data_IF_975923118114
#
_entry.id   IF_975923118114
#
_cell.length_a   1.000
_cell.length_b   1.000
_cell.length_c   1.000
_cell.angle_alpha   90.00
_cell.angle_beta   90.00
_cell.angle_gamma   90.00
#
_symmetry.space_group_name_H-M   'P 1'
#
loop_
_entity.id
_entity.type
_entity.pdbx_description
1 polymer ?
#
# COMPACT_ATOMS: atom_id res chain seq x y z
N UNK A 1 -34.13 5.05 -4.58
CA UNK A 1 -33.42 5.14 -3.08
C UNK A 1 -33.65 6.02 -2.24
N UNK A 2 -35.12 5.18 -1.47
CA UNK A 2 -35.14 7.12 -0.46
C UNK A 2 -34.13 6.83 0.84
N UNK A 3 -33.78 8.16 1.03
CA UNK A 3 -33.13 7.91 2.77
C UNK A 3 -32.04 8.20 2.68
N UNK A 4 -30.86 8.75 2.12
CA UNK A 4 -29.52 9.13 2.07
C UNK A 4 -29.68 10.39 2.86
N UNK A 5 -29.07 10.98 3.86
CA UNK A 5 -28.03 11.93 4.01
C UNK A 5 -27.94 12.89 3.25
N UNK A 6 -28.41 13.87 2.49
CA UNK A 6 -27.07 14.78 1.53
C UNK A 6 -25.85 14.88 1.50
N UNK A 7 -25.47 14.91 2.34
CA UNK A 7 -24.22 14.51 2.76
C UNK A 7 -23.64 13.06 2.13
N UNK A 8 -24.39 11.87 2.55
CA UNK A 8 -24.07 10.30 2.35
C UNK A 8 -24.08 10.13 0.94
N UNK A 9 -24.76 10.88 0.63
CA UNK A 9 -25.32 10.72 -1.03
C UNK A 9 -23.92 11.62 -2.09
N UNK A 10 -23.24 12.61 -1.64
CA UNK A 10 -22.44 13.36 -2.09
C UNK A 10 -21.31 12.25 -1.75
N UNK A 11 -20.89 12.00 -0.48
CA UNK A 11 -19.78 10.68 -0.14
C UNK A 11 -19.68 9.58 -1.13
N UNK A 12 -20.57 9.65 -1.48
CA UNK A 12 -20.94 8.12 -2.40
C UNK A 12 -21.53 8.34 -3.53
N UNK A 13 -21.20 9.34 -3.97
CA UNK A 13 -20.86 10.24 -5.48
C UNK A 13 -20.02 10.90 -5.82
N UNK A 14 -19.50 11.27 -4.61
CA UNK A 14 -17.87 12.09 -4.58
C UNK A 14 -16.81 11.86 -6.17
N UNK A 15 -16.94 13.12 -7.11
CA UNK A 15 -16.36 12.80 -8.13
C UNK A 15 -14.71 12.17 -8.82
N UNK A 16 -14.60 12.47 -7.25
CA UNK A 16 -12.92 11.79 -7.50
C UNK A 16 -12.60 10.94 -5.71
N UNK A 17 -11.63 10.06 -5.95
CA UNK A 17 -11.24 9.31 -4.19
C UNK A 17 -11.06 10.34 -3.96
N UNK A 18 -10.58 11.67 -3.40
CA UNK A 18 -9.98 12.43 -2.78
C UNK A 18 -10.94 13.57 -2.31
N UNK A 19 -11.67 14.23 -2.77
CA UNK A 19 -12.56 14.84 -2.56
C UNK A 19 -13.67 13.69 -1.47
N UNK A 20 -14.14 12.63 -1.86
CA UNK A 20 -14.73 11.43 -1.20
C UNK A 20 -14.69 11.60 0.69
N UNK A 21 -12.72 11.01 0.21
CA UNK A 21 -11.96 11.19 1.60
C UNK A 21 -12.09 12.53 2.25
N UNK A 22 -12.12 13.80 1.87
CA UNK A 22 -12.33 14.93 2.36
C UNK A 22 -13.80 15.02 3.20
N UNK A 23 -14.74 14.63 2.29
CA UNK A 23 -16.11 14.89 3.44
C UNK A 23 -16.32 13.65 4.23
N UNK A 24 -15.62 12.45 4.34
CA UNK A 24 -15.60 11.67 5.11
C UNK A 24 -14.90 11.98 6.52
N UNK A 25 -13.72 12.63 6.13
CA UNK A 25 -13.04 13.11 7.13
C UNK A 25 -13.57 14.93 8.14
N UNK A 26 -14.21 15.58 7.23
CA UNK A 26 -15.22 16.48 7.33
C UNK A 26 -16.85 16.08 8.50
N UNK A 27 -16.65 14.80 8.13
CA UNK A 27 -17.75 13.94 8.76
C UNK A 27 -17.33 13.85 10.38
N UNK A 28 -16.14 12.89 10.85
CA UNK A 28 -15.86 12.65 11.70
C UNK A 28 -15.41 13.76 12.57
N UNK A 29 -14.85 15.02 11.89
CA UNK A 29 -14.55 16.02 12.67
C UNK A 29 -15.79 17.07 12.92
N UNK A 30 -16.89 17.19 12.26
CA UNK A 30 -17.83 17.72 12.49
C UNK A 30 -18.38 16.92 13.83
N UNK A 31 -18.41 16.05 14.11
CA UNK A 31 -19.06 14.83 14.75
C UNK A 31 -18.25 14.82 16.18
N UNK A 32 -17.18 15.04 16.55
CA UNK A 32 -15.92 15.59 17.79
C UNK A 32 -15.37 14.17 17.81
N UNK A 33 -15.21 13.06 16.87
CA UNK A 33 -14.72 11.96 17.13
C UNK A 33 -15.28 11.12 18.03
N UNK A 34 -16.96 11.18 18.11
CA UNK A 34 -17.60 9.93 19.00
C UNK A 34 -17.51 8.75 18.68
N UNK A 35 -17.47 7.66 19.34
CA UNK A 35 -17.46 6.63 18.78
C UNK A 35 -18.20 5.35 17.64
N UNK A 36 -19.63 6.38 17.58
CA UNK A 36 -20.27 6.77 16.97
C UNK A 36 -20.48 6.97 15.25
N UNK A 37 -19.66 8.45 15.59
CA UNK A 37 -18.98 8.75 14.13
C UNK A 37 -17.99 8.17 13.44
N UNK A 38 -16.98 7.47 14.73
CA UNK A 38 -15.95 6.86 14.10
C UNK A 38 -16.97 5.36 13.39
N UNK A 39 -17.86 4.24 13.76
CA UNK A 39 -18.53 3.74 13.22
C UNK A 39 -19.19 3.88 12.19
N UNK A 40 -19.60 5.56 11.62
CA UNK A 40 -20.28 5.69 10.46
C UNK A 40 -19.69 6.18 9.38
N UNK A 41 -18.12 6.63 9.84
CA UNK A 41 -17.10 6.90 9.28
C UNK A 41 -16.58 5.64 8.48
N UNK A 42 -16.44 4.73 9.32
CA UNK A 42 -15.83 2.86 8.77
C UNK A 42 -16.85 2.67 8.17
N UNK A 43 -18.41 2.74 8.16
CA UNK A 43 -19.20 1.95 7.10
C UNK A 43 -19.49 3.24 6.08
N UNK A 44 -19.25 3.81 5.51
CA UNK A 44 -19.37 4.93 4.97
C UNK A 44 -18.03 4.89 3.95
N UNK A 45 -17.00 4.46 4.44
CA UNK A 45 -15.62 4.58 3.44
C UNK A 45 -15.68 3.04 3.49
N UNK A 46 -15.95 2.07 3.93
CA UNK A 46 -16.60 0.68 3.61
C UNK A 46 -17.38 0.54 2.37
N UNK A 47 -18.65 0.82 2.45
CA UNK A 47 -19.24 0.64 1.66
C UNK A 47 -19.30 1.44 0.00
N UNK A 48 -18.11 3.08 0.29
CA UNK A 48 -17.41 3.07 -1.24
C UNK A 48 -17.02 2.35 -1.41
N UNK A 49 -16.16 1.68 -0.53
CA UNK A 49 -14.34 0.69 -1.26
C UNK A 49 -15.17 0.08 -2.06
N UNK A 50 -16.13 -0.65 -2.06
CA UNK A 50 -17.51 -1.81 -1.95
C UNK A 50 -17.67 -1.54 -3.50
N UNK A 51 -18.12 0.05 -3.38
CA UNK A 51 -19.04 0.29 -4.63
C UNK A 51 -18.21 0.82 -5.70
N UNK A 52 -16.37 1.27 -5.46
CA UNK A 52 -15.49 1.58 -6.27
C UNK A 52 -15.26 0.51 -6.79
N UNK A 53 -14.95 -0.62 -6.10
CA UNK A 53 -14.30 -2.01 -6.84
C UNK A 53 -15.77 -2.82 -7.27
N UNK A 54 -16.88 -2.77 -7.44
CA UNK A 54 -18.25 -3.26 -8.26
C UNK A 54 -18.03 -2.28 -9.65
N UNK A 55 -17.38 -1.12 -9.36
CA UNK A 55 -17.37 -0.02 -10.83
C UNK A 55 -16.33 -0.14 -11.63
N UNK A 56 -15.39 -1.06 -11.03
CA UNK A 56 -14.04 -1.70 -11.55
C UNK A 56 -14.37 -3.03 -11.45
N UNK A 57 -15.00 -3.95 -12.24
CA UNK A 57 -14.99 -5.42 -12.25
C UNK A 57 -13.68 -5.72 -12.92
N UNK A 58 -13.14 -5.08 -14.36
CA UNK A 58 -11.81 -5.74 -14.60
C UNK A 58 -11.06 -5.26 -13.77
N UNK A 59 -10.78 -4.54 -13.18
CA UNK A 59 -9.38 -3.89 -12.36
C UNK A 59 -9.40 -4.74 -10.98
N UNK A 60 -10.95 -5.71 -10.71
CA UNK A 60 -10.57 -6.37 -9.32
C UNK A 60 -10.10 -7.81 -10.06
N UNK A 61 -10.60 -8.32 -11.07
CA UNK A 61 -10.43 -9.14 -11.75
C UNK A 61 -8.62 -9.52 -12.25
N UNK A 62 -8.12 -8.34 -12.63
CA UNK A 62 -6.80 -8.03 -12.89
C UNK A 62 -6.02 -8.44 -11.24
N UNK A 63 -6.78 -7.76 -10.40
CA UNK A 63 -5.98 -8.06 -8.99
C UNK A 63 -5.87 -9.19 -8.45
N UNK A 64 -7.14 -10.21 -9.06
CA UNK A 64 -7.15 -11.37 -8.29
C UNK A 64 -6.30 -12.28 -9.11
N UNK A 65 -6.37 -12.15 -10.32
CA UNK A 65 -5.73 -12.75 -11.10
C UNK A 65 -4.42 -12.96 -10.40
N UNK A 66 -3.68 -11.67 -10.17
CA UNK A 66 -2.81 -11.18 -9.71
C UNK A 66 -1.92 -12.40 -8.48
N UNK A 67 -3.08 -11.98 -7.62
CA UNK A 67 -2.81 -12.86 -6.07
C UNK A 67 -2.71 -14.26 -6.67
N UNK A 68 -3.45 -14.82 -7.24
CA UNK A 68 -4.12 -16.15 -7.47
C UNK A 68 -2.60 -16.63 -8.11
N UNK A 69 -1.65 -15.93 -8.64
CA UNK A 69 -0.88 -16.54 -9.60
C UNK A 69 0.10 -16.07 -8.37
N UNK A 70 0.44 -15.77 -7.81
CA UNK A 70 1.10 -15.63 -6.85
C UNK A 70 1.00 -16.50 -5.72
N UNK A 71 -0.43 -16.75 -5.32
CA UNK A 71 -0.40 -17.72 -4.61
C UNK A 71 -0.16 -19.31 -4.98
N UNK A 72 -0.44 -19.17 -6.02
CA UNK A 72 0.42 -20.59 -6.83
C UNK A 72 2.37 -20.94 -6.54
N UNK A 73 2.46 -19.70 -6.43
CA UNK A 73 4.05 -20.13 -6.28
C UNK A 73 4.00 -19.94 -4.20
N UNK A 74 3.50 -19.29 -3.88
CA UNK A 74 3.36 -19.21 -2.62
C UNK A 74 2.48 -20.37 -1.42
N UNK A 75 1.97 -21.23 -2.18
CA UNK A 75 1.23 -22.13 -1.30
C UNK A 75 0.40 -21.83 -0.08
N UNK A 76 0.16 -22.04 0.54
CA UNK A 76 -0.75 -22.25 1.72
C UNK A 76 -0.35 -21.20 2.82
N UNK A 77 1.28 -21.21 3.27
CA UNK A 77 1.93 -20.55 4.36
C UNK A 77 2.10 -18.64 3.81
N UNK A 78 1.20 -18.48 2.68
CA UNK A 78 1.66 -17.09 1.70
C UNK A 78 -0.22 -16.92 2.13
N UNK A 79 -0.57 -17.35 2.54
CA UNK A 79 -2.26 -17.18 2.65
C UNK A 79 -2.60 -15.76 3.39
N UNK A 80 -1.80 -15.65 5.19
CA UNK A 80 -2.69 -14.34 5.32
C UNK A 80 -1.71 -13.29 4.26
N UNK A 81 -0.84 -12.88 4.13
CA UNK A 81 -0.65 -12.33 3.12
C UNK A 81 -1.21 -11.82 2.02
N UNK A 82 -1.18 -12.65 1.24
CA UNK A 82 -1.91 -12.46 0.23
C UNK A 82 -3.08 -12.11 0.31
N UNK A 83 -4.15 -12.53 1.73
CA UNK A 83 -5.45 -12.19 1.58
C UNK A 83 -5.68 -10.53 2.26
N UNK A 84 -4.16 -10.12 2.78
CA UNK A 84 -4.07 -8.89 3.61
C UNK A 84 -3.81 -7.77 2.23
N UNK A 85 -3.03 -8.34 1.43
CA UNK A 85 -2.33 -7.39 0.44
C UNK A 85 -3.67 -7.45 -0.76
N UNK A 86 -4.79 -8.20 -1.08
CA UNK A 86 -5.41 -8.44 -1.86
C UNK A 86 -6.69 -7.81 -1.26
N UNK A 87 -7.01 -7.68 0.19
CA UNK A 87 -8.01 -6.70 0.35
C UNK A 87 -7.37 -5.24 0.74
N UNK A 88 -6.27 -4.67 0.56
CA UNK A 88 -5.52 -3.71 0.79
C UNK A 88 -5.99 -3.21 -1.15
N UNK A 89 -5.33 -3.91 -1.97
CA UNK A 89 -5.28 -3.79 -3.46
C UNK A 89 -7.04 -3.02 -3.74
N UNK A 90 -8.04 -4.11 -3.14
CA UNK A 90 -9.70 -3.78 -3.44
C UNK A 90 -10.05 -3.12 -2.82
N UNK A 91 -9.46 -2.36 -1.48
CA UNK A 91 -10.12 -1.65 -0.74
C UNK A 91 -9.98 0.09 -1.56
N UNK A 92 -8.25 0.06 -1.78
CA UNK A 92 -8.30 1.30 -2.89
C UNK A 92 -8.29 1.10 -4.65
N UNK A 93 -9.00 0.71 -4.99
CA UNK A 93 -9.78 0.69 -6.59
C UNK A 93 -10.18 2.15 -6.78
N UNK A 94 -10.85 2.45 -5.72
CA UNK A 94 -11.23 3.90 -6.12
C UNK A 94 -10.27 5.05 -6.28
N UNK A 95 -9.11 4.75 -6.31
CA UNK A 95 -7.67 5.66 -6.55
C UNK A 95 -7.73 5.29 -7.77
N UNK A 96 -7.75 4.35 -9.13
CA UNK A 96 -8.10 4.40 -10.55
C UNK A 96 -8.48 5.66 -10.84
N UNK A 97 -9.56 6.40 -10.05
CA UNK A 97 -10.18 7.25 -11.10
C UNK A 97 -11.18 6.58 -12.51
N UNK A 98 -10.76 7.35 -12.85
CA UNK A 98 -11.97 7.03 -14.78
C UNK A 98 -11.06 5.41 -14.69
N UNK A 99 -9.99 5.30 -14.68
CA UNK A 99 -9.75 3.95 -14.92
C UNK A 99 -10.35 3.01 -14.61
N UNK A 100 -10.51 1.90 -15.34
CA UNK A 100 -11.25 0.77 -15.17
C UNK A 100 -10.70 -0.69 -15.06
N UNK A 101 -9.67 -0.29 -15.97
CA UNK A 101 -8.32 -2.07 -15.20
C UNK A 101 -6.98 -1.16 -15.03
N UNK A 102 -6.74 -1.87 -13.95
CA UNK A 102 -4.95 -1.92 -13.60
C UNK A 102 -3.73 -1.17 -14.68
N UNK A 103 -4.07 -1.82 -15.38
CA UNK A 103 -2.68 -1.42 -16.23
C UNK A 103 -1.53 -1.78 -16.11
N UNK A 104 -0.39 -2.06 -16.78
CA UNK A 104 0.90 -2.59 -16.41
C UNK A 104 1.42 -2.12 -15.36
N UNK A 105 1.46 -1.00 -15.33
CA UNK A 105 2.52 -0.68 -14.25
C UNK A 105 1.62 -0.78 -13.21
N UNK A 106 0.46 -0.65 -12.53
CA UNK A 106 0.05 -0.95 -11.05
C UNK A 106 -0.01 -2.03 -10.65
N UNK A 107 -0.17 -3.31 -12.37
CA UNK A 107 -0.35 -4.79 -11.81
C UNK A 107 1.40 -5.39 -11.29
N UNK A 108 2.51 -4.32 -11.74
CA UNK A 108 3.52 -4.72 -11.42
C UNK A 108 3.76 -4.56 -9.97
N UNK A 109 3.06 -3.50 -9.68
CA UNK A 109 3.26 -2.63 -8.25
C UNK A 109 2.32 -3.68 -6.86
N UNK A 110 1.01 -4.35 -7.68
CA UNK A 110 0.30 -5.49 -6.56
C UNK A 110 1.30 -6.38 -6.70
N UNK A 111 2.27 -6.99 -7.81
CA UNK A 111 2.84 -8.20 -7.89
C UNK A 111 3.41 -8.43 -6.71
N UNK A 112 4.22 -7.05 -6.88
CA UNK A 112 5.36 -6.49 -6.16
C UNK A 112 4.86 -6.77 -4.69
N UNK A 113 4.03 -6.30 -3.86
CA UNK A 113 3.59 -6.20 -2.78
C UNK A 113 3.16 -7.89 -1.98
N UNK A 114 2.70 -8.24 -3.36
CA UNK A 114 2.35 -9.68 -2.76
C UNK A 114 3.65 -10.92 -2.71
N UNK A 115 4.61 -10.02 -3.32
CA UNK A 115 5.93 -11.10 -3.05
C UNK A 115 6.71 -11.71 -2.27
N UNK A 116 6.10 -11.45 -0.74
CA UNK A 116 6.70 -11.88 0.40
C UNK A 116 6.15 -12.97 0.91
N UNK A 117 5.22 -12.56 0.37
CA UNK A 117 4.26 -14.36 0.57
C UNK A 117 4.73 -15.53 -0.27
N UNK A 118 5.61 -15.99 -1.50
CA UNK A 118 6.55 -16.73 -1.26
C UNK A 118 7.91 -16.43 -1.12
N UNK A 119 8.27 -15.91 -0.33
CA UNK A 119 9.88 -15.77 0.19
C UNK A 119 10.17 -16.80 0.66
N UNK A 120 9.19 -18.22 1.16
CA UNK A 120 9.91 -19.01 1.70
C UNK A 120 10.30 -20.01 0.24
N UNK A 121 9.59 -19.88 -0.87
CA UNK A 121 9.93 -20.80 -1.84
C UNK A 121 10.75 -19.86 -2.80
N UNK A 122 11.33 -18.81 -2.78
CA UNK A 122 11.72 -17.43 -3.69
C UNK A 122 12.94 -17.52 -3.04
N UNK A 123 13.08 -17.69 -1.25
CA UNK A 123 14.35 -17.03 -0.62
C UNK A 123 14.65 -15.46 -1.12
N UNK A 124 16.32 -15.45 -1.33
CA UNK A 124 16.90 -14.34 -1.63
C UNK A 124 16.54 -13.50 -2.87
N UNK A 125 15.85 -14.74 -3.64
CA UNK A 125 15.36 -13.90 -5.11
C UNK A 125 14.43 -12.93 -5.11
N UNK A 126 13.36 -12.87 -3.34
CA UNK A 126 12.45 -11.89 -3.61
C UNK A 126 12.77 -10.19 -3.54
N UNK A 127 14.24 -10.04 -2.79
CA UNK A 127 14.58 -8.60 -2.86
C UNK A 127 14.95 -8.24 -4.14
N UNK A 128 15.70 -9.36 -5.19
CA UNK A 128 15.84 -9.03 -6.15
C UNK A 128 14.76 -8.72 -6.94
N UNK A 129 14.00 -9.80 -7.28
CA UNK A 129 12.37 -9.67 -8.11
C UNK A 129 11.67 -8.51 -7.67
N UNK A 130 11.51 -7.68 -6.56
CA UNK A 130 11.26 -6.54 -6.22
C UNK A 130 11.96 -5.77 -6.76
N UNK A 131 13.19 -5.29 -6.34
CA UNK A 131 13.65 -4.28 -7.10
C UNK A 131 13.69 -3.80 -8.36
N UNK A 132 13.78 -5.02 -9.17
CA UNK A 132 13.63 -5.30 -10.29
C UNK A 132 12.09 -4.52 -11.42
N UNK A 133 10.89 -5.29 -10.74
CA UNK A 133 9.65 -4.95 -10.87
C UNK A 133 9.08 -3.87 -10.74
N UNK A 134 9.76 -3.02 -9.25
CA UNK A 134 9.71 -1.41 -8.95
C UNK A 134 10.30 -0.05 -9.93
N UNK A 135 11.42 -0.56 -10.96
CA UNK A 135 12.17 -0.28 -11.85
C UNK A 135 11.16 -0.61 -12.83
N UNK A 136 11.02 -1.65 -13.39
CA UNK A 136 10.22 -1.42 -14.68
C UNK A 136 8.51 -1.09 -14.13
N UNK A 137 7.91 -0.70 -13.18
CA UNK A 137 6.56 -0.02 -13.02
C UNK A 137 7.16 1.33 -13.17
N UNK A 138 7.77 2.18 -12.40
CA UNK A 138 7.83 3.22 -12.94
C UNK A 138 8.40 3.61 -14.21
N UNK A 139 9.58 3.29 -14.78
CA UNK A 139 9.83 2.79 -16.28
C UNK A 139 8.35 3.19 -17.33
N UNK A 140 7.70 2.26 -17.20
CA UNK A 140 6.53 1.99 -17.56
C UNK A 140 5.48 3.03 -17.36
N UNK A 141 4.91 3.37 -16.21
CA UNK A 141 4.34 4.23 -15.99
C UNK A 141 4.83 5.74 -16.49
N UNK A 142 5.94 6.26 -16.40
CA UNK A 142 6.53 7.50 -17.04
C UNK A 142 6.25 7.54 -18.62
N UNK A 143 6.63 6.20 -19.68
CA UNK A 143 6.52 5.47 -21.05
C UNK A 143 5.12 5.86 -21.38
N UNK A 144 4.47 5.10 -20.76
CA UNK A 144 2.68 5.44 -21.44
C UNK A 144 2.06 6.20 -20.77
N UNK A 145 2.44 7.25 -19.68
CA UNK A 145 1.67 8.79 -19.07
C UNK A 145 0.54 7.79 -18.12
N UNK A 146 0.81 6.71 -17.52
CA UNK A 146 -0.30 5.77 -16.74
C UNK A 146 0.06 6.21 -15.26
N UNK A 147 0.34 7.30 -14.67
CA UNK A 147 0.59 7.21 -13.59
C UNK A 147 -0.78 7.81 -12.86
N UNK A 148 -1.33 6.59 -11.81
CA UNK A 148 -2.32 6.82 -10.91
C UNK A 148 -2.24 7.56 -9.65
N UNK A 149 -2.88 7.49 -8.95
CA UNK A 149 -2.79 7.88 -7.43
C UNK A 149 -3.17 6.32 -6.91
N UNK A 150 -3.62 5.38 -7.50
CA UNK A 150 -3.33 3.92 -7.02
C UNK A 150 -1.77 3.45 -7.02
N UNK A 151 -1.34 3.97 -8.31
CA UNK A 151 0.24 3.44 -8.30
C UNK A 151 0.70 4.57 -7.09
N UNK A 152 0.81 5.53 -7.41
CA UNK A 152 1.79 6.25 -6.39
C UNK A 152 1.70 5.35 -4.98
N UNK A 153 0.54 5.51 -4.36
CA UNK A 153 0.50 4.86 -3.01
C UNK A 153 0.62 3.54 -2.87
N UNK A 154 0.32 2.81 -4.00
CA UNK A 154 0.58 1.49 -3.77
C UNK A 154 1.68 1.01 -3.91
N UNK A 155 3.16 2.03 -4.71
CA UNK A 155 4.56 1.77 -4.61
C UNK A 155 4.99 1.97 -3.11
N UNK A 156 4.46 3.04 -2.46
CA UNK A 156 4.95 3.17 -0.87
C UNK A 156 4.19 1.66 -0.15
N UNK A 157 3.04 1.23 -0.18
CA UNK A 157 2.74 0.11 0.33
C UNK A 157 3.49 -1.19 -0.08
N UNK A 158 3.34 -1.07 -0.90
CA UNK A 158 4.55 -2.19 -1.59
C UNK A 158 6.21 -2.19 -1.37
N UNK A 159 6.82 -1.03 -1.22
CA UNK A 159 7.72 -0.70 -0.35
C UNK A 159 7.84 -0.91 1.48
N UNK A 160 6.82 -0.68 1.82
CA UNK A 160 6.58 -1.12 3.05
C UNK A 160 6.72 -2.43 3.54
N UNK A 161 5.59 -3.14 2.60
CA UNK A 161 5.07 -4.02 2.62
C UNK A 161 6.97 -5.39 2.78
N UNK A 162 7.47 -5.05 1.63
CA UNK A 162 8.91 -5.93 1.30
C UNK A 162 9.73 -5.45 2.14
N UNK A 163 10.09 -4.05 2.53
CA UNK A 163 11.38 -3.74 3.75
C UNK A 163 10.60 -4.11 5.24
N UNK A 164 9.54 -4.20 5.54
CA UNK A 164 9.09 -4.93 6.95
C UNK A 164 9.34 -6.61 6.45
N UNK A 165 9.11 -7.50 5.77
CA UNK A 165 9.54 -8.58 5.59
C UNK A 165 10.68 -8.97 5.45
N UNK A 166 11.68 -8.08 4.48
CA UNK A 166 12.88 -8.16 4.49
C UNK A 166 13.73 -8.18 6.06
N UNK A 167 13.55 -7.51 6.33
CA UNK A 167 13.93 -6.85 8.17
C UNK A 167 13.03 -7.95 9.34
N UNK A 168 12.33 -8.70 9.04
CA UNK A 168 11.90 -9.67 9.68
C UNK A 168 12.71 -10.97 9.69
N UNK A 169 12.96 -10.81 8.16
CA UNK A 169 13.61 -12.17 7.98
C UNK A 169 14.96 -12.71 7.95
N UNK A 170 15.30 -11.10 7.71
CA UNK A 170 17.42 -11.20 7.44
C UNK A 170 18.04 -10.24 9.11
N UNK A 171 17.37 -9.08 9.45
CA UNK A 171 18.05 -8.46 10.46
C UNK A 171 17.37 -8.94 11.64
N UNK A 172 18.45 -9.63 12.92
CA UNK A 172 18.60 -9.99 14.00
C UNK A 172 18.49 -8.86 14.97
N UNK A 173 18.74 -7.54 15.10
CA UNK A 173 18.60 -7.01 16.30
C UNK A 173 17.55 -6.14 16.05
N UNK A 174 16.51 -6.11 17.19
CA UNK A 174 15.12 -5.77 17.87
C UNK A 174 15.44 -4.08 17.16
N UNK A 175 16.37 -3.15 17.63
CA UNK A 175 16.37 -2.01 17.31
C UNK A 175 16.47 -1.50 15.79
N UNK A 176 16.87 -1.98 14.73
CA UNK A 176 17.13 -1.86 13.87
C UNK A 176 15.62 -2.39 13.03
N UNK A 177 14.92 -3.29 13.55
CA UNK A 177 13.49 -3.91 13.58
C UNK A 177 12.56 -2.52 13.63
N UNK A 178 13.04 -1.84 14.83
CA UNK A 178 11.92 -0.83 15.78
C UNK A 178 11.91 0.27 14.76
N UNK A 179 13.37 0.43 14.49
CA UNK A 179 13.71 1.78 13.61
C UNK A 179 13.15 1.25 12.24
N UNK A 180 13.07 0.51 11.32
CA UNK A 180 11.87 0.31 10.25
C UNK A 180 10.78 0.74 10.51
N UNK A 181 9.97 -0.26 10.99
CA UNK A 181 8.75 0.18 11.67
C UNK A 181 8.31 1.53 11.89
N UNK A 182 9.44 2.24 13.17
CA UNK A 182 9.31 3.84 13.16
C UNK A 182 9.04 4.22 11.85
N UNK A 183 10.06 4.01 11.03
CA UNK A 183 10.61 5.03 9.61
C UNK A 183 9.04 5.01 8.88
N UNK A 184 8.18 4.14 8.91
CA UNK A 184 6.97 4.03 7.91
C UNK A 184 5.94 4.15 9.06
N UNK A 185 5.62 3.86 9.90
CA UNK A 185 4.52 4.42 11.21
C UNK A 185 4.28 6.12 11.57
N UNK A 186 5.48 6.57 11.74
CA UNK A 186 6.00 7.71 12.34
C UNK A 186 5.06 9.18 11.23
N UNK A 187 5.88 8.64 10.16
CA UNK A 187 5.11 9.65 8.78
C UNK A 187 3.95 9.43 8.75
N UNK A 188 3.05 8.05 8.50
CA UNK A 188 2.00 7.91 8.09
C UNK A 188 1.20 8.47 9.07
N UNK A 189 1.13 7.89 10.43
CA UNK A 189 0.17 8.51 11.70
C UNK A 189 0.04 10.04 12.14
N UNK A 190 1.37 10.29 11.77
CA UNK A 190 1.37 12.07 11.81
C UNK A 190 0.61 12.58 10.66
N UNK A 191 0.83 12.17 9.36
CA UNK A 191 -0.07 12.62 8.32
C UNK A 191 -1.93 12.19 8.71
N UNK A 192 -1.84 10.93 8.79
CA UNK A 192 -2.92 10.83 9.93
C UNK A 192 -3.53 11.55 10.82
N UNK A 193 -3.19 11.95 11.67
CA UNK A 193 -3.43 12.39 12.61
C UNK A 193 -3.72 13.66 12.32
N UNK A 194 -3.13 14.67 11.74
CA UNK A 194 -3.26 16.22 11.07
C UNK A 194 -4.31 16.08 10.29
N UNK A 195 -4.41 15.17 9.13
CA UNK A 195 -5.60 14.76 8.65
C UNK A 195 -6.98 14.64 9.20
N UNK A 196 -7.19 13.89 10.17
CA UNK A 196 -8.25 14.01 11.47
C UNK A 196 -8.46 15.32 11.55
N UNK A 197 -7.34 16.09 12.27
CA UNK A 197 -7.47 17.12 12.75
C UNK A 197 -8.24 18.08 12.18
N UNK A 198 -7.58 18.64 11.12
CA UNK A 198 -8.34 18.94 9.74
C UNK A 198 -9.25 19.05 9.17
N UNK A 199 -10.13 17.58 9.45
CA UNK A 199 -11.05 17.10 8.73
C UNK A 199 -10.89 17.01 7.37
N UNK A 200 -9.53 16.65 6.88
CA UNK A 200 -9.77 16.40 5.09
C UNK A 200 -8.19 16.43 4.84
N UNK A 201 -7.54 16.11 3.82
CA UNK A 201 -6.22 14.80 3.37
C UNK A 201 -5.57 16.52 3.18
N UNK A 202 -4.42 16.02 4.26
CA UNK A 202 -3.33 17.14 4.27
C UNK A 202 -2.39 16.18 3.12
N UNK A 203 -1.74 16.83 1.75
CA UNK A 203 -0.91 16.19 0.91
C UNK A 203 0.66 16.38 1.71
N UNK A 204 1.01 15.39 1.98
CA UNK A 204 2.99 15.53 2.15
C UNK A 204 3.65 16.64 1.30
N UNK A 205 4.68 17.69 1.38
CA UNK A 205 5.59 17.93 0.52
C UNK A 205 6.59 16.94 -0.04
N UNK A 206 6.50 16.20 -1.38
CA UNK A 206 6.83 15.02 -2.06
C UNK A 206 8.63 15.37 -2.13
N UNK A 207 8.80 15.86 -0.72
CA UNK A 207 10.47 16.52 -0.79
C UNK A 207 11.37 15.12 -0.90
N UNK A 208 12.00 14.85 -1.54
CA UNK A 208 13.15 13.81 -1.80
C UNK A 208 14.13 13.58 -0.59
N UNK A 209 13.88 14.50 0.35
CA UNK A 209 14.89 14.79 1.45
C UNK A 209 14.22 14.41 2.50
N UNK A 210 13.19 14.14 2.86
CA UNK A 210 12.33 13.73 4.28
C UNK A 210 11.36 12.48 3.68
N UNK A 211 12.56 11.34 2.85
CA UNK A 211 12.23 9.79 3.33
C UNK A 211 12.92 9.03 3.92
N UNK A 212 12.78 9.31 5.68
CA UNK A 212 13.41 8.75 6.46
C UNK A 212 13.40 7.12 5.58
N UNK A 213 12.27 6.46 5.74
CA UNK A 213 12.05 4.97 4.85
C UNK A 213 13.44 4.28 4.02
N UNK A 214 13.74 5.34 3.01
CA UNK A 214 14.61 5.06 2.06
C UNK A 214 16.37 4.84 2.70
N UNK A 215 16.35 5.90 3.31
CA UNK A 215 17.71 5.68 4.04
C UNK A 215 17.63 4.89 5.39
N UNK A 216 16.66 4.32 5.92
CA UNK A 216 16.33 3.06 6.92
C UNK A 216 16.57 1.82 6.15
N UNK A 217 15.99 1.82 5.20
CA UNK A 217 16.10 0.49 3.78
C UNK A 217 18.25 0.35 3.22
N UNK A 218 18.29 1.34 3.01
CA UNK A 218 19.24 1.33 2.10
C UNK A 218 20.71 0.90 3.30
N UNK A 219 20.67 1.66 4.50
CA UNK A 219 21.44 1.26 5.57
C UNK A 219 21.16 -0.12 6.19
N UNK A 220 19.79 -0.57 6.40
CA UNK A 220 19.51 -2.17 6.32
C UNK A 220 20.16 -2.92 5.39
N UNK A 221 19.97 -2.55 4.27
CA UNK A 221 20.19 -3.62 2.77
C UNK A 221 22.19 -3.35 2.81
N UNK A 222 22.82 -2.44 3.06
CA UNK A 222 23.86 -2.44 3.19
C UNK A 222 24.68 -3.26 4.40
N UNK A 223 23.64 -3.47 5.77
CA UNK A 223 24.28 -4.47 6.83
C UNK A 223 23.77 -5.92 6.22
N UNK A 224 22.87 -5.82 5.82
CA UNK A 224 22.47 -7.50 5.40
C UNK A 224 23.78 -8.23 4.84
N UNK A 225 23.96 -7.13 3.21
CA UNK A 225 25.23 -7.64 2.36
C UNK A 225 26.55 -8.03 2.70
N UNK A 226 26.73 -7.15 3.80
CA UNK A 226 28.18 -6.63 4.46
C UNK A 226 28.25 -8.83 5.43
N UNK A 227 27.15 -8.34 6.19
CA UNK A 227 27.24 -9.86 7.11
C UNK A 227 27.00 -11.03 5.95
N UNK A 228 26.58 -10.86 4.83
CA UNK A 228 26.51 -12.22 3.93
C UNK A 228 27.92 -11.90 3.09
N UNK A 229 28.87 -11.49 2.85
CA UNK A 229 30.20 -11.19 2.48
C UNK A 229 30.58 -11.68 3.17
N UNK A 230 31.24 -11.12 4.87
CA UNK A 230 31.66 -11.63 5.82
C UNK A 230 31.54 -13.39 5.94
N UNK A 231 30.29 -13.82 6.29
CA UNK A 231 30.10 -15.13 6.46
C UNK A 231 30.56 -16.12 5.15
N UNK A 232 30.52 -15.92 3.83
CA UNK A 232 31.16 -16.45 2.60
C UNK A 232 32.40 -16.21 2.73
N UNK A 233 33.01 -15.40 3.59
CA UNK A 233 34.56 -15.22 3.45
C UNK A 233 35.05 -16.07 4.74
N UNK A 234 34.70 -16.59 5.70
CA UNK A 234 34.59 -17.20 7.08
C UNK A 234 35.09 -19.21 6.33
N UNK A 235 34.02 -19.14 5.70
CA UNK A 235 33.75 -20.72 5.10
C UNK A 235 34.62 -21.14 3.84
N UNK A 236 35.35 -19.91 3.09
CA UNK A 236 36.45 -20.04 2.29
C UNK A 236 38.00 -20.64 3.07
#
# INVERSE_FOLDING_TARGET
>A
MPGLTPRRAAVLRGVNSRAATNELLAGLAHRTFTPQAFGAFLADATVRSVREAQRRPRALAELTAIHVAVAAVAGHRGAPWLVASWLMGATHLGMLESCTSLGPANALTVARAALPSAGHALGAAVPIAALATDFADGQIARRTGSVTRFGAQGDFLADAALWTWFVLRYENSRAWRLATFAAWIVPVGAVTAVSFERGGMVDLPRSRWFRPAAAVEVLIGMRVITRWATSRRQRR
#
